data_IF_816275068047
#
_entry.id   IF_816275068047
#
_cell.length_a   1.000
_cell.length_b   1.000
_cell.length_c   1.000
_cell.angle_alpha   90.00
_cell.angle_beta   90.00
_cell.angle_gamma   90.00
#
_symmetry.space_group_name_H-M   'P 1'
#
loop_
_entity.id
_entity.type
_entity.pdbx_description
1 polymer ?
#
# COMPACT_ATOMS: atom_id res chain seq x y z
N UNK A 1 -5.82 -4.33 -24.40
CA UNK A 1 -5.35 -3.54 -24.06
C UNK A 1 -4.78 -3.51 -22.69
N UNK A 2 -5.61 -3.25 -21.79
CA UNK A 2 -5.13 -2.87 -20.56
C UNK A 2 -4.85 -4.53 -19.64
N UNK A 3 -4.62 -5.28 -20.46
CA UNK A 3 -4.46 -6.70 -19.84
C UNK A 3 -2.80 -6.73 -18.97
N UNK A 4 -2.00 -6.43 -19.62
CA UNK A 4 -0.51 -6.14 -19.14
C UNK A 4 -0.74 -5.64 -17.99
N UNK A 5 -1.22 -3.90 -17.94
CA UNK A 5 -1.64 -3.15 -17.16
C UNK A 5 -2.26 -3.96 -15.74
N UNK A 6 -3.47 -4.38 -16.15
CA UNK A 6 -3.77 -5.23 -15.22
C UNK A 6 -3.19 -6.50 -14.27
N UNK A 7 -2.26 -6.91 -15.52
CA UNK A 7 -1.34 -7.62 -14.38
C UNK A 7 -0.35 -7.43 -13.59
N UNK A 8 0.20 -6.49 -14.03
CA UNK A 8 0.99 -5.94 -13.37
C UNK A 8 0.97 -4.92 -11.87
N UNK A 9 -0.81 -4.38 -12.04
CA UNK A 9 -1.54 -4.42 -11.16
C UNK A 9 -1.67 -5.15 -10.19
N UNK A 10 -2.23 -6.47 -10.33
CA UNK A 10 -1.97 -7.81 -9.90
C UNK A 10 -0.89 -7.82 -9.12
N UNK A 11 0.10 -7.90 -9.95
CA UNK A 11 1.15 -8.31 -9.14
C UNK A 11 1.88 -7.13 -8.46
N UNK A 12 1.50 -6.52 -8.62
CA UNK A 12 1.45 -5.08 -7.31
C UNK A 12 1.06 -5.76 -5.84
N UNK A 13 -0.27 -5.73 -5.90
CA UNK A 13 -1.17 -6.18 -5.16
C UNK A 13 -0.24 -7.65 -4.50
N UNK A 14 -0.44 -8.45 -5.12
CA UNK A 14 0.18 -9.84 -4.63
C UNK A 14 1.78 -9.45 -3.32
N UNK A 15 2.49 -8.76 -4.10
CA UNK A 15 3.55 -8.57 -3.39
C UNK A 15 3.42 -7.84 -2.11
N UNK A 16 2.63 -6.89 -2.52
CA UNK A 16 2.29 -6.10 -1.31
C UNK A 16 1.80 -7.47 -0.21
N UNK A 17 0.71 -8.46 -0.46
CA UNK A 17 -0.07 -9.14 0.27
C UNK A 17 1.29 -10.45 0.80
N UNK A 18 2.27 -10.40 0.27
CA UNK A 18 3.26 -11.56 0.22
C UNK A 18 4.14 -10.81 1.17
N UNK A 19 4.38 -9.18 1.78
CA UNK A 19 5.11 -9.03 2.77
C UNK A 19 4.78 -8.76 3.52
N UNK A 20 3.27 -8.39 4.05
CA UNK A 20 2.72 -7.91 5.14
C UNK A 20 1.17 -7.72 5.24
N UNK A 21 0.52 -8.57 6.22
CA UNK A 21 -0.54 -8.66 6.71
C UNK A 21 -1.27 -7.68 5.94
N UNK A 22 -2.08 -8.03 5.43
CA UNK A 22 -3.28 -6.32 5.34
C UNK A 22 -4.27 -6.89 4.00
N UNK A 23 -5.07 -6.03 3.90
CA UNK A 23 -6.07 -5.88 3.31
C UNK A 23 -6.07 -5.04 1.91
N UNK A 24 -6.40 -5.13 0.41
CA UNK A 24 -5.59 -4.33 0.01
C UNK A 24 -7.23 -4.07 -0.53
N UNK A 25 -7.91 -2.86 -1.29
CA UNK A 25 -9.27 -2.81 -1.48
C UNK A 25 -9.07 -1.23 -2.99
N UNK A 26 -9.45 -1.58 -3.69
CA UNK A 26 -9.39 -0.48 -5.00
C UNK A 26 -10.88 0.17 -5.49
N UNK A 27 -10.23 1.25 -4.88
CA UNK A 27 -11.64 2.21 -5.23
C UNK A 27 -11.64 3.29 -6.33
N UNK A 28 -12.55 2.29 -7.28
CA UNK A 28 -12.15 2.85 -8.93
C UNK A 28 -13.10 4.23 -8.72
N UNK A 29 -14.03 4.29 -8.04
CA UNK A 29 -14.60 5.97 -8.19
C UNK A 29 -13.48 6.96 -7.67
N UNK A 30 -12.79 7.08 -6.47
CA UNK A 30 -11.66 7.73 -6.78
C UNK A 30 -10.35 7.74 -7.15
N UNK A 31 -9.93 6.50 -7.48
CA UNK A 31 -9.11 6.53 -8.28
C UNK A 31 -7.66 5.94 -7.18
N UNK A 32 -8.30 5.38 -6.16
CA UNK A 32 -7.15 4.93 -5.50
C UNK A 32 -7.23 3.09 -5.17
N UNK A 33 -6.21 3.32 -4.88
CA UNK A 33 -6.11 2.22 -3.93
C UNK A 33 -5.36 1.84 -2.26
N UNK A 34 -6.25 1.24 -1.42
CA UNK A 34 -6.32 1.26 -0.22
C UNK A 34 -5.86 0.10 0.35
N UNK A 35 -4.49 0.26 1.03
CA UNK A 35 -3.64 -0.63 2.18
C UNK A 35 -3.81 -0.43 3.36
N UNK A 36 -4.68 -1.68 4.05
CA UNK A 36 -4.80 -1.61 5.57
C UNK A 36 -4.26 -2.63 6.06
N UNK A 37 -3.32 -2.16 7.46
CA UNK A 37 -2.80 -2.91 8.04
C UNK A 37 -3.57 -2.52 9.39
N UNK A 38 -3.56 -4.16 9.98
CA UNK A 38 -4.12 -4.53 11.07
C UNK A 38 -3.47 -5.07 12.18
N UNK A 39 -3.10 -4.81 12.84
CA UNK A 39 -2.05 -5.70 14.05
C UNK A 39 -2.64 -5.04 15.50
N UNK A 40 -2.12 -5.89 16.24
CA UNK A 40 -2.73 -5.55 17.48
C UNK A 40 -3.63 -5.00 17.91
N UNK A 41 -4.69 -4.45 17.27
CA UNK A 41 -5.72 -3.39 17.34
C UNK A 41 -5.62 -2.11 17.10
N UNK A 42 -4.52 -2.21 16.37
CA UNK A 42 -4.17 -0.67 15.57
C UNK A 42 -4.33 -1.09 14.03
N UNK A 43 -5.36 -0.08 13.32
CA UNK A 43 -5.79 0.13 12.03
C UNK A 43 -4.99 0.92 11.09
N UNK A 44 -4.34 1.18 10.38
CA UNK A 44 -3.41 1.62 9.53
C UNK A 44 -4.01 2.19 8.01
N UNK A 45 -4.53 2.98 7.43
CA UNK A 45 -4.90 3.14 5.73
C UNK A 45 -3.72 3.74 5.11
N UNK A 46 -3.32 2.81 4.07
CA UNK A 46 -2.84 3.83 3.25
C UNK A 46 -2.64 4.03 2.03
N UNK A 47 -3.51 4.96 1.25
CA UNK A 47 -3.73 4.76 0.18
C UNK A 47 -2.98 5.74 -1.31
N UNK A 48 -3.02 4.86 -2.35
CA UNK A 48 -1.94 5.28 -3.19
C UNK A 48 -2.89 5.56 -4.33
N UNK A 49 -2.59 6.82 -5.27
CA UNK A 49 -3.37 7.54 -6.48
C UNK A 49 -2.98 6.10 -7.78
N UNK A 50 -4.22 5.93 -8.44
CA UNK A 50 -4.03 4.96 -9.27
C UNK A 50 -3.32 5.51 -10.34
N UNK A 51 -3.29 6.60 -10.49
CA UNK A 51 -3.02 7.55 -11.68
C UNK A 51 -1.61 7.48 -11.23
N UNK A 52 -0.97 7.61 -10.41
CA UNK A 52 0.65 7.66 -10.08
C UNK A 52 0.66 6.04 -10.38
N UNK A 53 0.40 4.85 -10.31
CA UNK A 53 0.89 3.88 -10.19
C UNK A 53 0.50 3.66 -12.35
N UNK A 54 0.08 4.11 -12.63
CA UNK A 54 0.00 4.12 -14.39
C UNK A 54 1.50 4.90 -14.78
N UNK A 55 1.68 5.80 -14.13
CA UNK A 55 3.02 6.57 -14.24
C UNK A 55 4.07 5.39 -14.19
N UNK A 56 4.25 5.20 -13.49
CA UNK A 56 5.22 3.55 -12.84
C UNK A 56 5.31 2.32 -13.92
N UNK A 57 4.22 2.34 -14.41
CA UNK A 57 3.93 1.25 -14.96
C UNK A 57 4.36 1.55 -16.47
N UNK A 58 4.12 2.83 -16.95
CA UNK A 58 4.44 3.80 -18.15
C UNK A 58 6.01 3.61 -18.17
N UNK A 59 6.70 3.96 -17.24
CA UNK A 59 8.11 4.00 -17.05
C UNK A 59 8.95 2.50 -16.81
N UNK A 60 7.99 1.58 -17.17
CA UNK A 60 8.61 0.34 -16.84
C UNK A 60 9.19 -0.31 -15.58
N UNK A 61 8.39 0.22 -14.37
CA UNK A 61 9.20 0.05 -13.01
C UNK A 61 8.49 -1.27 -12.58
N UNK A 62 9.33 -2.38 -12.14
CA UNK A 62 9.20 -3.33 -11.82
C UNK A 62 7.98 -3.86 -10.57
N UNK A 63 6.97 -4.38 -10.88
CA UNK A 63 5.47 -4.73 -9.81
C UNK A 63 6.45 -4.88 -8.49
N UNK A 64 7.06 -5.85 -8.56
CA UNK A 64 7.76 -6.65 -7.29
C UNK A 64 8.52 -5.09 -6.38
N UNK A 65 9.20 -4.05 -6.84
CA UNK A 65 9.93 -2.65 -6.30
C UNK A 65 9.16 -1.84 -5.67
N UNK A 66 7.42 -1.47 -6.85
CA UNK A 66 6.58 -0.95 -6.36
C UNK A 66 5.89 -1.36 -5.08
N UNK A 67 5.46 -3.05 -5.21
CA UNK A 67 4.90 -3.68 -3.58
C UNK A 67 5.82 -2.94 -2.58
N UNK A 68 6.96 -3.21 -2.82
CA UNK A 68 8.00 -2.91 -1.38
C UNK A 68 8.34 -1.51 -0.87
N UNK A 69 7.71 -0.66 -1.96
CA UNK A 69 8.01 0.89 -1.81
C UNK A 69 6.30 0.86 -0.57
N UNK A 70 5.53 0.61 -1.57
CA UNK A 70 3.79 0.48 -1.14
C UNK A 70 4.07 0.06 0.45
N UNK A 71 4.78 -1.06 0.81
CA UNK A 71 4.99 -1.70 1.87
C UNK A 71 5.64 -0.93 3.05
N UNK A 72 6.26 0.09 2.49
CA UNK A 72 8.09 0.59 3.35
C UNK A 72 6.96 1.62 3.91
N UNK A 73 5.98 2.63 3.26
CA UNK A 73 5.37 3.49 3.26
C UNK A 73 3.75 3.21 4.52
N UNK A 74 3.39 2.17 3.97
CA UNK A 74 2.55 1.72 4.71
C UNK A 74 3.16 1.30 6.20
N UNK A 75 4.03 0.55 6.19
CA UNK A 75 5.24 0.57 7.83
C UNK A 75 5.27 1.14 7.92
N UNK A 76 5.81 2.54 7.69
CA UNK A 76 6.17 3.67 8.41
C UNK A 76 5.11 4.34 9.22
N UNK A 77 3.77 4.56 8.61
CA UNK A 77 2.63 5.20 8.82
C UNK A 77 2.08 4.45 10.48
N UNK A 78 2.29 3.34 10.42
CA UNK A 78 1.95 2.23 11.61
C UNK A 78 2.54 2.70 12.82
N UNK A 79 4.31 2.79 12.40
CA UNK A 79 5.43 3.03 13.25
C UNK A 79 5.02 4.41 13.79
N UNK A 80 4.56 5.32 13.32
CA UNK A 80 4.53 6.17 13.59
C UNK A 80 3.24 6.34 14.70
N UNK A 81 2.18 5.48 13.89
CA UNK A 81 1.03 5.84 15.27
C UNK A 81 1.28 5.24 16.30
N UNK A 82 2.11 4.26 16.52
CA UNK A 82 2.00 3.75 17.49
C UNK A 82 2.96 3.99 18.08
N UNK A 83 4.54 4.76 17.85
CA UNK A 83 4.93 5.74 18.54
C UNK A 83 4.24 6.93 19.38
N UNK A 84 3.32 7.56 18.48
CA UNK A 84 2.77 8.77 18.97
C UNK A 84 1.45 7.85 20.10
N UNK A 85 0.86 6.74 20.49
CA UNK A 85 0.83 6.44 21.51
C UNK A 85 1.41 5.77 22.40
N UNK A 86 2.40 5.68 22.22
CA UNK A 86 3.48 5.56 23.40
C UNK A 86 3.40 6.76 23.77
N UNK A 87 4.00 7.68 23.46
CA UNK A 87 4.02 9.00 23.87
C UNK A 87 2.80 9.59 24.78
N UNK A 88 1.41 9.28 24.21
CA UNK A 88 0.80 9.41 24.86
C UNK A 88 0.25 8.76 26.16
N UNK A 89 0.77 7.28 26.28
CA UNK A 89 0.62 6.80 27.62
C UNK A 89 1.68 7.24 28.91
N UNK A 90 2.84 7.68 28.09
CA UNK A 90 4.14 8.36 28.62
C UNK A 90 3.56 9.54 29.25
N UNK A 91 2.89 10.20 28.91
CA UNK A 91 3.03 11.40 29.21
C UNK A 91 1.80 11.27 30.53
#
# INVERSE_FOLDING_TARGET
MCAEYDEWLKEVESGIRERIFCNVTWNVENGNMKVEISVFGTVVAHEVNVADLKELYNKGTNPNDVAGDICNSAKLKWLELIEKKEDVENA
#
